data_IF_172054477168
#
_entry.id   IF_172054477168
#
_cell.length_a   1.000
_cell.length_b   1.000
_cell.length_c   1.000
_cell.angle_alpha   90.00
_cell.angle_beta   90.00
_cell.angle_gamma   90.00
#
_symmetry.space_group_name_H-M   'P 1'
#
loop_
_entity.id
_entity.type
_entity.pdbx_description
1 polymer ?
#
# COMPACT_ATOMS: atom_id res chain seq x y z
N UNK A 1 -28.91 -6.36 19.14
CA UNK A 1 -27.23 -7.13 19.04
C UNK A 1 -26.40 -5.77 19.89
N UNK A 2 -25.93 -5.98 21.02
CA UNK A 2 -25.13 -5.55 21.52
C UNK A 2 -23.59 -5.48 20.78
N UNK A 3 -22.94 -5.16 20.34
CA UNK A 3 -21.42 -5.32 20.18
C UNK A 3 -20.44 -5.41 20.98
N UNK A 4 -19.71 -6.12 21.45
CA UNK A 4 -19.55 -6.96 22.80
C UNK A 4 -18.17 -5.70 23.21
N UNK A 5 -18.14 -4.76 23.97
CA UNK A 5 -16.60 -3.36 23.93
C UNK A 5 -15.69 -3.88 24.40
N UNK A 6 -15.08 -5.39 24.65
CA UNK A 6 -14.22 -6.32 24.40
C UNK A 6 -13.23 -6.05 23.18
N UNK A 7 -13.81 -6.88 22.07
CA UNK A 7 -13.54 -7.00 20.68
C UNK A 7 -13.09 -5.52 20.17
N UNK A 8 -13.39 -4.66 20.48
CA UNK A 8 -13.15 -3.11 20.39
C UNK A 8 -11.65 -2.18 21.04
N UNK A 9 -11.92 -2.94 22.17
CA UNK A 9 -10.61 -2.88 22.91
C UNK A 9 -9.70 -3.77 22.34
N UNK A 10 -9.56 -5.07 22.40
CA UNK A 10 -8.44 -5.92 21.66
C UNK A 10 -8.14 -5.07 20.32
N UNK A 11 -8.88 -4.74 19.28
CA UNK A 11 -8.63 -4.24 18.26
C UNK A 11 -7.68 -3.01 18.22
N UNK A 12 -8.47 -2.23 19.22
CA UNK A 12 -7.56 -0.86 19.77
C UNK A 12 -6.16 -1.18 19.66
N UNK A 13 -6.00 -2.09 20.85
CA UNK A 13 -5.13 -2.15 21.74
C UNK A 13 -3.66 -2.95 20.38
N UNK A 14 -3.94 -3.61 19.22
CA UNK A 14 -3.07 -3.79 18.58
C UNK A 14 -3.03 -3.33 17.32
N UNK A 15 -4.01 -2.07 16.87
CA UNK A 15 -3.66 -1.06 16.23
C UNK A 15 -2.85 -0.32 17.07
N UNK A 16 -3.01 -0.21 18.15
CA UNK A 16 -1.66 1.06 18.86
C UNK A 16 -0.39 0.67 19.13
N UNK A 17 -0.12 -0.74 19.14
CA UNK A 17 1.35 -1.62 18.98
C UNK A 17 1.86 -1.53 17.65
N UNK A 18 1.02 -1.09 16.61
CA UNK A 18 1.44 -1.11 14.94
C UNK A 18 2.08 0.36 14.80
N UNK A 19 0.93 1.20 15.39
CA UNK A 19 1.75 3.13 15.57
C UNK A 19 2.63 3.46 16.64
N UNK A 20 3.29 2.35 17.66
CA UNK A 20 4.24 3.09 18.17
C UNK A 20 5.23 2.37 17.22
N UNK A 21 5.47 3.81 16.26
CA UNK A 21 6.89 4.38 16.14
C UNK A 21 8.11 4.40 17.16
N UNK A 22 9.39 2.86 16.68
CA UNK A 22 10.29 2.80 17.46
C UNK A 22 10.71 4.07 17.28
N UNK A 23 11.50 4.55 18.23
CA UNK A 23 12.60 5.90 18.30
C UNK A 23 13.76 5.33 17.25
N UNK A 24 13.11 6.04 16.29
CA UNK A 24 14.76 5.88 15.14
C UNK A 24 15.65 6.46 15.64
N UNK A 25 16.67 5.87 15.97
CA UNK A 25 17.90 6.14 16.11
C UNK A 25 18.36 5.84 13.99
N UNK A 26 19.29 7.71 14.51
CA UNK A 26 19.94 8.14 13.13
C UNK A 26 20.48 7.39 12.20
N UNK A 27 20.75 6.01 12.38
CA UNK A 27 21.56 5.31 11.50
C UNK A 27 21.00 4.33 10.27
N UNK A 28 19.88 4.06 10.64
CA UNK A 28 18.58 2.79 10.08
C UNK A 28 17.93 3.42 9.02
N UNK A 29 19.17 3.75 7.50
CA UNK A 29 18.54 4.11 6.25
C UNK A 29 17.23 3.11 6.08
N UNK A 30 16.57 2.42 6.01
CA UNK A 30 15.56 1.30 5.57
C UNK A 30 16.24 1.48 4.27
N UNK A 31 16.84 0.04 4.05
CA UNK A 31 17.96 -0.57 2.75
C UNK A 31 16.61 -0.50 1.98
N UNK A 32 16.98 -0.33 0.44
CA UNK A 32 15.95 -0.24 -1.12
C UNK A 32 15.63 -2.20 -0.28
N UNK A 33 16.78 -2.67 -0.11
CA UNK A 33 16.41 -3.97 -0.05
C UNK A 33 15.46 -4.56 0.83
N UNK A 34 14.82 -4.24 1.78
CA UNK A 34 14.10 -3.88 3.19
C UNK A 34 12.99 -3.50 2.50
N UNK A 35 13.16 -2.59 2.39
CA UNK A 35 11.61 -2.38 0.90
C UNK A 35 11.00 -3.14 0.20
N UNK A 36 12.21 -3.42 -0.99
CA UNK A 36 11.64 -4.78 -1.73
C UNK A 36 10.84 -6.07 -1.06
N UNK A 37 11.36 -6.13 -0.08
CA UNK A 37 11.24 -7.28 0.78
C UNK A 37 9.87 -7.24 2.01
N UNK A 38 9.83 -6.15 2.10
CA UNK A 38 8.50 -6.03 2.54
C UNK A 38 7.53 -5.75 1.66
N UNK A 39 7.99 -5.47 0.58
CA UNK A 39 6.72 -5.20 -0.50
C UNK A 39 6.81 -6.87 -1.19
N UNK A 40 7.39 -7.67 -1.47
CA UNK A 40 7.25 -8.82 -1.33
C UNK A 40 6.34 -9.68 -0.96
N UNK A 41 6.60 -9.25 0.24
CA UNK A 41 5.59 -9.56 1.63
C UNK A 41 4.01 -9.34 1.62
N UNK A 42 3.68 -8.06 1.85
CA UNK A 42 2.72 -7.28 1.24
C UNK A 42 1.86 -8.04 0.00
N UNK A 43 2.56 -8.27 -1.42
CA UNK A 43 2.05 -8.52 -2.34
C UNK A 43 1.79 -10.15 -2.25
N UNK A 44 2.51 -11.00 -1.61
CA UNK A 44 2.09 -12.45 -1.04
C UNK A 44 0.37 -12.38 -0.40
N UNK A 45 0.62 -11.59 0.55
CA UNK A 45 -0.52 -11.51 1.57
C UNK A 45 -1.65 -11.09 0.56
N UNK A 46 -1.66 -9.96 0.10
CA UNK A 46 -2.51 -9.57 -0.74
C UNK A 46 -3.15 -10.62 -2.24
N UNK A 47 -2.12 -11.71 -2.61
CA UNK A 47 -2.16 -12.84 -3.30
C UNK A 47 -2.89 -13.79 -2.44
N UNK A 48 -2.89 -14.13 -1.05
CA UNK A 48 -3.70 -14.79 -0.55
C UNK A 48 -5.19 -14.24 -0.13
N UNK A 49 -5.05 -13.30 0.39
CA UNK A 49 -6.67 -12.64 0.18
C UNK A 49 -7.56 -12.21 -0.90
N UNK A 50 -7.22 -11.97 -2.20
CA UNK A 50 -7.65 -12.42 -3.56
C UNK A 50 -7.94 -13.57 -3.53
N UNK A 51 -6.99 -14.52 -3.41
CA UNK A 51 -7.79 -16.04 -3.96
C UNK A 51 -9.13 -16.65 -3.05
N UNK A 52 -8.72 -15.91 -1.73
CA UNK A 52 -10.03 -15.91 -0.80
C UNK A 52 -11.36 -14.96 -1.67
N UNK A 53 -10.91 -14.45 -1.82
CA UNK A 53 -12.11 -13.63 -2.84
C UNK A 53 -12.48 -14.52 -3.91
N UNK A 54 -11.62 -14.80 -4.94
CA UNK A 54 -12.45 -15.50 -5.56
C UNK A 54 -13.00 -16.65 -5.41
N UNK A 55 -13.21 -17.21 -4.64
CA UNK A 55 -13.96 -18.24 -4.22
C UNK A 55 -15.50 -18.54 -3.95
N UNK A 56 -15.98 -17.04 -4.65
CA UNK A 56 -16.89 -16.51 -4.42
C UNK A 56 -17.94 -15.71 -3.19
N UNK A 57 -16.95 -15.44 -2.43
CA UNK A 57 -17.49 -14.16 -1.34
C UNK A 57 -17.67 -12.95 -1.55
N UNK A 58 -17.31 -12.36 -2.78
CA UNK A 58 -17.04 -10.89 -2.38
C UNK A 58 -18.36 -10.26 -3.42
N UNK A 59 -19.41 -9.86 -2.37
CA UNK A 59 -20.34 -8.97 -2.45
C UNK A 59 -20.12 -7.88 -4.13
N UNK A 60 -20.85 -7.42 -5.06
CA UNK A 60 -20.68 -6.27 -5.54
C UNK A 60 -20.11 -4.89 -5.02
N UNK A 61 -20.23 -5.08 -3.99
CA UNK A 61 -19.40 -3.90 -2.82
C UNK A 61 -17.58 -3.80 -3.05
N UNK A 62 -17.51 -5.01 -2.36
CA UNK A 62 -16.27 -5.55 -2.26
C UNK A 62 -15.46 -5.29 -3.77
N UNK A 63 -15.64 -5.21 -5.10
CA UNK A 63 -15.41 -4.75 -6.25
C UNK A 63 -15.13 -3.35 -6.21
N UNK A 64 -16.58 -3.12 -5.44
CA UNK A 64 -15.59 -1.20 -5.53
C UNK A 64 -14.89 -0.45 -4.66
N UNK A 65 -14.70 -1.43 -3.53
CA UNK A 65 -13.98 -0.90 -2.45
C UNK A 65 -12.39 -1.35 -3.15
N UNK A 66 -12.56 -2.39 -3.47
CA UNK A 66 -10.99 -2.98 -4.06
C UNK A 66 -10.75 -1.82 -5.20
N UNK A 67 -11.28 -1.49 -6.21
CA UNK A 67 -11.30 -0.17 -7.23
C UNK A 67 -11.33 0.91 -6.89
N UNK A 68 -11.49 1.74 -5.54
CA UNK A 68 -11.47 2.83 -4.83
C UNK A 68 -9.68 2.72 -4.55
N UNK A 69 -9.56 1.70 -3.55
CA UNK A 69 -7.52 1.51 -3.54
C UNK A 69 -7.33 1.18 -4.13
N UNK A 70 -7.54 0.94 -5.42
CA UNK A 70 -6.67 1.35 -6.78
C UNK A 70 -6.26 2.34 -7.47
N UNK A 71 -7.57 3.79 -7.18
CA UNK A 71 -7.32 4.39 -7.69
C UNK A 71 -6.04 5.77 -7.61
N UNK A 72 -5.72 5.77 -6.37
CA UNK A 72 -4.61 6.34 -5.95
C UNK A 72 -2.90 5.63 -6.32
N UNK A 73 -2.90 4.73 -6.65
CA UNK A 73 -1.77 3.49 -7.05
C UNK A 73 -2.10 4.15 -8.54
N UNK A 74 -3.31 3.98 -9.47
CA UNK A 74 -2.92 4.67 -11.51
C UNK A 74 -2.45 6.22 -11.04
N UNK A 75 -2.98 6.83 -10.11
CA UNK A 75 -2.79 8.36 -10.43
C UNK A 75 -1.61 8.66 -10.20
N UNK A 76 -0.78 7.91 -8.78
CA UNK A 76 0.64 7.92 -9.04
C UNK A 76 1.61 7.39 -9.92
N UNK A 77 1.20 6.24 -10.65
CA UNK A 77 1.84 5.70 -11.78
C UNK A 77 1.71 6.93 -12.72
N UNK A 78 0.39 7.43 -13.29
CA UNK A 78 0.16 8.27 -14.53
C UNK A 78 1.83 9.54 -13.88
N UNK A 79 1.34 9.85 -12.83
CA UNK A 79 2.27 11.04 -12.35
C UNK A 79 3.87 10.62 -12.33
N UNK A 80 4.09 9.58 -11.95
CA UNK A 80 5.97 9.15 -12.53
C UNK A 80 5.98 8.68 -14.00
N UNK A 81 4.79 8.48 -14.60
CA UNK A 81 5.19 8.31 -16.59
C UNK A 81 5.62 10.17 -16.80
N UNK A 82 4.87 10.96 -16.30
CA UNK A 82 4.49 12.13 -16.86
C UNK A 82 5.82 12.87 -16.58
N UNK A 83 6.75 12.29 -15.23
CA UNK A 83 7.88 13.51 -14.62
C UNK A 83 8.77 12.82 -15.80
N UNK A 84 8.93 10.89 -16.05
CA UNK A 84 9.69 10.79 -16.75
C UNK A 84 9.53 11.00 -18.63
N UNK A 85 8.70 11.67 -18.91
CA UNK A 85 8.67 12.33 -20.50
C UNK A 85 8.88 13.43 -19.86
N UNK A 86 8.89 14.63 -19.10
CA UNK A 86 9.28 15.84 -18.65
C UNK A 86 10.56 15.69 -19.01
N UNK A 87 11.45 14.57 -17.93
CA UNK A 87 12.77 14.48 -18.29
C UNK A 87 13.58 14.08 -19.23
N UNK A 88 12.43 13.37 -20.19
CA UNK A 88 13.15 13.15 -21.73
C UNK A 88 13.32 14.18 -22.74
N UNK A 89 11.97 14.61 -22.44
CA UNK A 89 12.06 16.18 -23.40
C UNK A 89 12.76 16.90 -22.98
N UNK A 90 13.59 17.47 -21.60
CA UNK A 90 14.60 18.20 -21.22
C UNK A 90 15.79 18.11 -21.85
N UNK A 91 16.00 16.71 -21.91
CA UNK A 91 17.21 16.27 -22.41
C UNK A 91 17.35 16.45 -23.87
N UNK A 92 16.26 16.47 -24.66
CA UNK A 92 16.09 16.79 -26.00
C UNK A 92 16.36 18.28 -26.14
N UNK A 93 15.81 18.93 -25.00
CA UNK A 93 15.79 20.37 -25.47
C UNK A 93 16.96 21.45 -25.31
N UNK A 94 17.91 20.42 -24.41
CA UNK A 94 19.54 20.40 -24.71
C UNK A 94 20.15 20.82 -25.81
N UNK A 95 20.24 22.00 -26.35
CA UNK A 95 20.96 22.17 -27.84
C UNK A 95 22.37 21.62 -27.02
N UNK A 96 22.77 20.86 -28.12
CA UNK A 96 24.44 20.87 -27.91
C UNK A 96 25.12 21.96 -28.58
#
# INVERSE_FOLDING_TARGET
MQIPSHVASQLYTNAQSVTQAHPRNEGDGTSFADLAANFLDAMRAGEATTQAGLTGRADAQAVVEALAATEIAVQTAVTVRDKVVEAYQEILRMPV
#
